data_IF_750542880821
#
_entry.id   IF_750542880821
#
_cell.length_a   1.000
_cell.length_b   1.000
_cell.length_c   1.000
_cell.angle_alpha   90.00
_cell.angle_beta   90.00
_cell.angle_gamma   90.00
#
_symmetry.space_group_name_H-M   'P 1'
#
loop_
_entity.id
_entity.type
_entity.pdbx_description
1 polymer ?
#
# COMPACT_ATOMS: atom_id res chain seq x y z
N UNK A 1 -6.46 57.37 24.79
CA UNK A 1 -5.23 57.48 24.80
C UNK A 1 -4.70 56.59 22.90
N UNK A 2 -4.14 57.40 22.38
CA UNK A 2 -4.56 56.73 20.60
C UNK A 2 -2.49 56.66 20.47
N UNK A 3 -2.29 55.22 20.86
CA UNK A 3 -1.16 54.67 20.83
C UNK A 3 -0.35 55.10 19.17
N UNK A 4 0.08 56.03 18.66
CA UNK A 4 0.69 56.15 17.42
C UNK A 4 1.87 54.71 16.87
N UNK A 5 1.44 53.87 15.93
CA UNK A 5 2.59 53.45 16.11
C UNK A 5 3.68 53.98 14.90
N UNK A 6 5.03 53.03 15.65
CA UNK A 6 5.94 53.52 15.28
C UNK A 6 6.01 53.52 13.86
N UNK A 7 7.04 54.37 13.04
CA UNK A 7 7.06 53.93 11.52
C UNK A 7 8.04 53.08 11.53
N UNK A 8 8.82 52.19 12.12
CA UNK A 8 9.12 50.82 11.85
C UNK A 8 7.99 49.28 12.18
N UNK A 9 7.06 49.78 12.83
CA UNK A 9 5.87 48.94 13.22
C UNK A 9 4.73 48.53 11.79
N UNK A 10 4.87 50.62 11.23
CA UNK A 10 3.93 50.56 10.05
C UNK A 10 4.74 49.71 8.92
N UNK A 11 6.15 49.80 8.87
CA UNK A 11 6.79 49.23 7.86
C UNK A 11 6.56 47.54 7.82
N UNK A 12 6.43 46.87 9.11
CA UNK A 12 6.87 45.63 9.02
C UNK A 12 5.40 44.93 8.69
N UNK A 13 4.03 45.91 9.20
CA UNK A 13 2.56 45.28 8.94
C UNK A 13 3.14 45.58 7.45
N UNK A 14 3.39 46.71 6.66
CA UNK A 14 3.17 46.70 4.93
C UNK A 14 3.76 45.52 4.81
N UNK A 15 5.13 45.53 4.41
CA UNK A 15 5.26 43.94 4.45
C UNK A 15 4.70 42.89 4.55
N UNK A 16 3.95 42.34 5.49
CA UNK A 16 2.95 41.37 6.19
C UNK A 16 1.71 41.50 5.06
N UNK A 17 1.50 42.16 5.29
CA UNK A 17 -0.07 42.59 3.89
C UNK A 17 0.21 42.17 3.21
N UNK A 18 1.63 43.05 2.27
CA UNK A 18 2.05 42.82 1.14
C UNK A 18 2.52 40.67 0.82
N UNK A 19 2.72 40.38 1.54
CA UNK A 19 3.25 39.01 1.52
C UNK A 19 1.91 37.76 1.59
N UNK A 20 1.23 38.24 2.42
CA UNK A 20 -0.32 37.58 2.40
C UNK A 20 -1.04 37.71 1.19
N UNK A 21 -1.58 39.03 0.31
CA UNK A 21 -1.82 39.04 -0.62
C UNK A 21 -0.91 38.27 -1.83
N UNK A 22 0.39 38.29 -1.63
CA UNK A 22 1.41 37.43 -2.62
C UNK A 22 1.04 36.07 -2.91
N UNK A 23 0.82 35.77 -1.31
CA UNK A 23 0.41 34.30 -1.23
C UNK A 23 -0.88 33.81 -1.43
N UNK A 24 -2.25 34.42 -1.18
CA UNK A 24 -3.12 34.54 -1.57
C UNK A 24 -3.60 34.51 -2.99
N UNK A 25 -3.11 35.05 -3.67
CA UNK A 25 -2.76 35.58 -5.02
C UNK A 25 -1.89 34.41 -5.96
N UNK A 26 -1.13 33.96 -5.54
CA UNK A 26 -0.26 33.09 -5.74
C UNK A 26 -1.31 31.66 -5.72
N UNK A 27 -1.80 31.08 -4.41
CA UNK A 27 -2.83 30.21 -4.30
C UNK A 27 -3.82 30.27 -4.99
N UNK A 28 -4.26 31.39 -5.17
CA UNK A 28 -5.75 31.36 -6.54
C UNK A 28 -5.28 31.26 -7.77
N UNK A 29 -3.73 31.44 -8.52
CA UNK A 29 -2.91 30.94 -9.73
C UNK A 29 -2.73 29.81 -9.65
N UNK A 30 -2.70 29.23 -8.53
CA UNK A 30 -2.95 27.37 -8.40
C UNK A 30 -4.03 27.07 -9.07
N UNK A 31 -5.20 27.36 -8.28
CA UNK A 31 -6.38 26.77 -8.66
C UNK A 31 -6.82 27.36 -10.09
N UNK A 32 -6.38 28.50 -10.90
CA UNK A 32 -6.84 28.46 -12.08
C UNK A 32 -5.80 27.27 -13.54
N UNK A 33 -4.84 26.62 -12.61
CA UNK A 33 -4.27 25.56 -13.05
C UNK A 33 -5.28 24.26 -13.61
N UNK A 34 -6.27 24.20 -12.67
CA UNK A 34 -7.52 23.26 -13.22
C UNK A 34 -8.57 23.83 -14.10
N UNK A 35 -8.77 24.75 -14.72
CA UNK A 35 -9.27 25.24 -15.51
C UNK A 35 -8.67 25.02 -16.71
N UNK A 36 -7.44 25.77 -16.96
CA UNK A 36 -6.54 25.25 -18.12
C UNK A 36 -6.35 23.45 -18.76
N UNK A 37 -7.17 22.86 -17.93
CA UNK A 37 -6.96 21.30 -18.37
C UNK A 37 -8.55 20.99 -18.80
N UNK A 38 -9.55 21.88 -18.60
CA UNK A 38 -10.59 21.73 -19.24
C UNK A 38 -10.55 22.41 -20.33
N UNK A 39 -10.08 23.42 -20.96
CA UNK A 39 -9.82 24.22 -22.60
C UNK A 39 -9.54 22.41 -23.29
N UNK A 40 -8.54 21.99 -23.13
CA UNK A 40 -7.99 20.70 -23.84
C UNK A 40 -8.58 19.18 -23.60
N UNK A 41 -9.80 19.09 -22.95
CA UNK A 41 -9.75 17.46 -22.64
C UNK A 41 -11.05 17.52 -23.56
N UNK A 42 -11.32 15.94 -23.90
CA UNK A 42 -12.32 15.31 -23.98
C UNK A 42 -12.95 14.68 -23.14
N UNK A 43 -14.44 14.75 -23.56
CA UNK A 43 -15.58 13.96 -22.49
C UNK A 43 -15.79 12.62 -23.38
N UNK A 44 -15.26 11.37 -22.76
CA UNK A 44 -15.90 9.91 -23.24
C UNK A 44 -17.23 9.32 -21.92
N UNK A 45 -17.67 8.40 -22.66
CA UNK A 45 -18.40 7.73 -21.50
C UNK A 45 -18.42 6.20 -21.22
N UNK A 46 -18.66 5.81 -20.25
CA UNK A 46 -18.52 3.88 -20.23
C UNK A 46 -19.56 3.43 -19.66
N UNK A 47 -20.10 2.76 -20.03
CA UNK A 47 -21.02 1.68 -19.46
C UNK A 47 -20.28 0.62 -18.72
N UNK A 48 -20.59 0.58 -16.84
CA UNK A 48 -20.04 -0.43 -16.18
C UNK A 48 -21.31 -1.07 -15.92
N UNK A 49 -21.42 -2.49 -15.72
CA UNK A 49 -22.27 -3.18 -15.46
C UNK A 49 -22.90 -3.31 -13.64
N UNK A 50 -21.65 -2.75 -13.01
CA UNK A 50 -21.65 -2.43 -11.71
C UNK A 50 -20.30 -1.70 -11.24
N UNK A 51 -20.65 -0.51 -10.73
CA UNK A 51 -19.78 1.09 -10.70
C UNK A 51 -19.68 1.07 -9.07
N UNK A 52 -18.88 -0.27 -8.74
CA UNK A 52 -18.09 -0.25 -7.34
C UNK A 52 -17.75 0.86 -6.85
N UNK A 53 -17.71 1.77 -5.98
CA UNK A 53 -16.86 3.03 -5.02
C UNK A 53 -16.47 4.05 -6.28
N UNK A 54 -16.83 3.70 -7.68
CA UNK A 54 -16.97 5.20 -8.88
C UNK A 54 -17.23 6.45 -8.05
N UNK A 55 -16.39 7.50 -7.71
CA UNK A 55 -17.37 8.74 -8.29
C UNK A 55 -16.67 10.03 -8.87
N UNK A 56 -17.14 10.97 -8.71
CA UNK A 56 -16.49 12.58 -9.51
C UNK A 56 -15.23 12.66 -8.62
N UNK A 57 -14.19 12.95 -9.61
CA UNK A 57 -13.06 13.22 -9.34
C UNK A 57 -11.93 12.10 -8.76
N UNK A 58 -11.93 11.18 -9.29
CA UNK A 58 -11.41 9.86 -9.23
C UNK A 58 -10.69 9.99 -10.80
N UNK A 59 -9.36 9.75 -10.13
CA UNK A 59 -8.34 9.40 -11.74
C UNK A 59 -8.41 8.38 -12.41
N UNK A 60 -8.52 9.15 -13.57
CA UNK A 60 -8.64 8.13 -15.17
C UNK A 60 -7.06 8.24 -15.63
N UNK A 61 -6.57 7.06 -15.65
CA UNK A 61 -5.68 6.38 -16.87
C UNK A 61 -5.43 5.17 -17.83
N UNK A 62 -4.44 5.59 -18.53
CA UNK A 62 -4.10 5.10 -20.07
C UNK A 62 -2.78 4.22 -19.56
N UNK A 63 -2.88 3.34 -19.96
CA UNK A 63 -1.84 2.40 -19.47
C UNK A 63 -0.56 3.02 -18.18
N UNK A 64 -1.86 3.36 -17.45
CA UNK A 64 -1.17 3.56 -15.95
C UNK A 64 -0.29 5.47 -16.01
N UNK A 65 -0.63 5.39 -17.00
CA UNK A 65 -0.44 7.19 -17.25
C UNK A 65 -1.47 8.21 -16.59
N UNK A 66 -1.54 9.28 -16.32
CA UNK A 66 -2.65 10.18 -16.08
C UNK A 66 -2.89 10.58 -16.90
N UNK A 67 -4.40 10.14 -17.15
CA UNK A 67 -4.62 10.33 -18.76
C UNK A 67 -6.02 11.62 -18.34
N UNK A 68 -6.58 11.52 -17.07
CA UNK A 68 -7.45 12.34 -16.54
C UNK A 68 -8.55 11.81 -15.19
N UNK A 69 -9.82 12.26 -15.58
CA UNK A 69 -10.60 12.16 -14.14
C UNK A 69 -12.12 11.77 -14.10
N UNK A 70 -12.65 11.41 -13.48
CA UNK A 70 -14.25 10.96 -13.50
C UNK A 70 -15.37 12.57 -13.39
N UNK A 71 -15.96 12.63 -14.01
CA UNK A 71 -16.42 14.25 -14.38
C UNK A 71 -17.65 13.39 -13.81
N UNK A 72 -18.75 12.88 -13.57
CA UNK A 72 -19.85 12.43 -13.10
C UNK A 72 -20.16 10.79 -12.99
N UNK A 73 -21.18 10.14 -12.48
CA UNK A 73 -21.79 9.12 -12.43
C UNK A 73 -23.53 9.28 -12.87
N UNK A 74 -23.74 8.14 -13.74
CA UNK A 74 -25.22 8.18 -13.77
C UNK A 74 -26.11 7.20 -13.64
N UNK A 75 -26.87 6.72 -12.99
CA UNK A 75 -27.61 5.59 -12.53
C UNK A 75 -28.61 5.55 -13.65
N UNK A 76 -28.48 4.22 -14.19
CA UNK A 76 -29.32 3.49 -15.43
C UNK A 76 -31.41 4.10 -15.28
N UNK A 77 -31.75 4.80 -15.87
CA UNK A 77 -32.98 5.11 -15.58
C UNK A 77 -34.26 4.23 -15.91
N UNK A 78 -33.78 2.41 -15.95
CA UNK A 78 -34.36 1.49 -15.92
C UNK A 78 -33.76 0.34 -15.04
N UNK A 79 -34.52 -0.45 -14.90
CA UNK A 79 -33.55 -1.81 -13.90
C UNK A 79 -34.21 -2.96 -15.01
N UNK A 80 -32.84 -3.81 -15.38
CA UNK A 80 -32.94 -4.90 -15.96
C UNK A 80 -31.98 -5.57 -16.74
N UNK A 81 -31.58 -6.24 -17.60
CA UNK A 81 -30.69 -6.70 -18.71
C UNK A 81 -30.63 -5.73 -19.38
N UNK A 82 -28.72 -5.50 -19.35
CA UNK A 82 -28.81 -4.17 -20.26
C UNK A 82 -28.68 -2.93 -19.06
N UNK A 83 -28.77 -2.58 -18.14
CA UNK A 83 -29.11 -1.67 -17.12
C UNK A 83 -27.05 -1.51 -16.78
N UNK A 84 -26.64 -0.21 -17.39
CA UNK A 84 -25.56 -0.32 -17.30
C UNK A 84 -25.16 1.33 -16.27
N UNK A 85 -24.75 0.66 -15.44
CA UNK A 85 -24.20 2.61 -14.83
C UNK A 85 -23.65 3.46 -15.84
N UNK A 86 -23.40 4.63 -16.32
CA UNK A 86 -22.86 5.33 -17.09
C UNK A 86 -21.83 6.42 -15.92
N UNK A 87 -20.43 6.19 -16.63
CA UNK A 87 -19.59 7.23 -16.17
C UNK A 87 -19.27 7.81 -17.09
N UNK A 88 -19.41 8.84 -16.67
CA UNK A 88 -18.52 10.17 -17.48
C UNK A 88 -17.28 10.44 -17.37
N UNK A 89 -15.92 10.71 -17.67
CA UNK A 89 -14.56 10.97 -18.24
C UNK A 89 -14.67 11.93 -19.28
N UNK A 90 -13.64 12.96 -18.17
CA UNK A 90 -12.72 13.86 -19.14
C UNK A 90 -11.19 13.85 -19.14
N UNK A 91 -10.80 12.74 -20.61
CA UNK A 91 -9.86 12.62 -21.10
C UNK A 91 -8.28 13.93 -21.32
N UNK A 92 -7.78 14.11 -21.56
CA UNK A 92 -7.15 14.78 -22.66
C UNK A 92 -6.68 14.05 -23.88
N UNK A 93 -6.74 15.28 -24.93
CA UNK A 93 -6.98 14.90 -26.28
C UNK A 93 -5.77 13.88 -26.78
N UNK A 94 -4.63 14.75 -26.34
CA UNK A 94 -3.58 13.60 -26.59
C UNK A 94 -4.02 11.96 -25.95
N UNK A 95 -4.64 11.51 -25.12
CA UNK A 95 -4.81 10.00 -25.10
C UNK A 95 -6.54 9.66 -25.68
N UNK A 96 -7.26 10.81 -25.81
CA UNK A 96 -8.75 10.45 -26.38
C UNK A 96 -8.34 9.86 -27.65
N UNK A 97 -7.45 10.79 -28.77
CA UNK A 97 -6.95 10.31 -30.13
C UNK A 97 -6.51 8.95 -30.10
N UNK A 98 -6.07 7.98 -28.99
CA UNK A 98 -4.84 7.04 -29.53
C UNK A 98 -5.99 5.95 -28.73
N UNK A 99 -6.86 6.03 -28.67
CA UNK A 99 -8.19 5.23 -27.97
C UNK A 99 -9.25 4.78 -29.40
N UNK A 100 -9.30 3.31 -29.35
CA UNK A 100 -9.77 2.66 -30.57
C UNK A 100 -11.36 1.94 -30.09
N UNK A 101 -11.65 1.67 -31.07
CA UNK A 101 -13.11 1.04 -31.16
C UNK A 101 -13.35 0.10 -29.98
N UNK A 102 -12.04 -1.18 -29.43
CA UNK A 102 -12.09 -2.14 -28.54
C UNK A 102 -11.40 -1.77 -27.61
N UNK A 103 -11.39 -0.75 -27.20
CA UNK A 103 -10.94 0.28 -25.97
C UNK A 103 -11.94 -0.54 -25.12
N UNK A 104 -11.54 -0.54 -23.16
CA UNK A 104 -11.92 -0.96 -22.21
C UNK A 104 -11.80 -0.55 -21.22
N UNK A 105 -12.54 0.07 -20.65
CA UNK A 105 -12.39 0.75 -18.95
C UNK A 105 -12.25 -0.29 -17.99
N UNK A 106 -11.94 -0.51 -16.68
CA UNK A 106 -11.71 -1.23 -15.76
C UNK A 106 -11.68 -0.55 -14.20
N UNK A 107 -11.87 -0.50 -13.62
CA UNK A 107 -12.05 -0.21 -11.77
C UNK A 107 -11.20 -0.78 -11.45
N UNK A 108 -9.99 -0.36 -10.86
CA UNK A 108 -8.89 -1.34 -10.38
C UNK A 108 -8.35 -0.56 -8.91
N UNK A 109 -8.55 -1.24 -8.34
CA UNK A 109 -7.25 -0.44 -6.81
C UNK A 109 -6.19 -0.18 -7.01
N UNK A 110 -5.76 1.47 -6.99
CA UNK A 110 -4.52 1.53 -7.11
C UNK A 110 -3.62 2.54 -5.81
N UNK A 111 -2.53 2.12 -6.77
CA UNK A 111 -1.51 2.06 -5.33
C UNK A 111 -1.50 1.32 -3.94
N UNK A 112 -0.63 1.13 -3.29
CA UNK A 112 -0.68 0.69 -1.79
C UNK A 112 -1.58 0.66 -0.93
N UNK A 113 -2.43 1.54 -0.99
CA UNK A 113 -3.58 2.41 -0.11
C UNK A 113 -4.74 1.71 -0.57
N UNK A 114 -4.75 1.48 -1.61
CA UNK A 114 -5.95 0.77 -2.14
C UNK A 114 -7.15 1.75 -2.87
N UNK A 115 -6.77 3.21 -3.36
CA UNK A 115 -6.95 4.07 -4.20
C UNK A 115 -7.94 3.52 -4.99
N UNK A 116 -8.92 3.47 -5.23
CA UNK A 116 -9.67 3.14 -6.83
C UNK A 116 -9.34 4.29 -8.20
N UNK A 117 -9.03 3.36 -8.73
CA UNK A 117 -8.90 4.19 -10.08
C UNK A 117 -9.44 3.87 -11.17
N UNK A 118 -9.92 4.58 -12.49
CA UNK A 118 -10.32 3.98 -13.58
C UNK A 118 -8.91 3.82 -14.70
N UNK A 119 -8.69 2.58 -14.47
CA UNK A 119 -8.16 2.17 -15.99
C UNK A 119 -8.45 1.97 -17.12
N UNK A 120 -8.07 3.07 -18.41
CA UNK A 120 -8.28 2.39 -19.88
C UNK A 120 -7.58 1.72 -20.35
N UNK A 121 -7.86 0.72 -20.93
CA UNK A 121 -6.79 -0.17 -22.14
C UNK A 121 -7.00 0.60 -23.33
N UNK A 122 -6.49 1.22 -24.02
CA UNK A 122 -6.83 2.07 -25.06
C UNK A 122 -6.74 0.87 -26.41
N UNK A 123 -6.83 -0.36 -26.66
CA UNK A 123 -7.24 -1.51 -27.62
C UNK A 123 -6.34 -1.37 -28.46
N UNK A 124 -6.86 -2.12 -29.77
CA UNK A 124 -5.79 -2.59 -31.10
C UNK A 124 -6.54 -1.43 -32.32
N UNK A 125 -5.81 -0.83 -33.24
CA UNK A 125 -5.30 -0.28 -33.82
C UNK A 125 -6.48 -0.97 -35.04
N UNK A 126 -6.74 -2.30 -35.07
CA UNK A 126 -7.20 -2.68 -36.56
C UNK A 126 -8.77 -2.57 -36.10
N UNK A 127 -8.97 -1.96 -34.59
CA UNK A 127 -10.18 -2.20 -34.65
C UNK A 127 -11.20 -0.99 -34.91
N UNK A 128 -10.13 0.13 -35.29
CA UNK A 128 -10.65 1.41 -36.19
C UNK A 128 -11.06 2.33 -34.75
N UNK A 129 -11.48 3.74 -35.14
CA UNK A 129 -11.35 4.89 -34.05
C UNK A 129 -12.38 4.64 -33.27
N UNK A 130 -12.48 5.11 -31.71
CA UNK A 130 -13.26 4.63 -30.90
C UNK A 130 -14.92 5.78 -31.44
N UNK A 131 -16.09 4.98 -32.02
CA UNK A 131 -17.17 5.21 -32.18
C UNK A 131 -17.70 6.37 -30.61
N UNK A 132 -17.64 7.50 -31.33
CA UNK A 132 -18.88 8.32 -30.20
C UNK A 132 -18.34 8.29 -29.02
N UNK A 133 -16.82 8.47 -28.32
CA UNK A 133 -16.22 8.60 -27.06
C UNK A 133 -16.23 7.13 -26.43
N UNK A 134 -17.65 6.74 -26.30
CA UNK A 134 -18.09 5.24 -25.90
C UNK A 134 -17.57 4.10 -25.59
N UNK A 135 -17.20 3.88 -24.69
CA UNK A 135 -16.24 2.72 -23.73
C UNK A 135 -16.93 1.39 -22.95
N UNK A 136 -16.72 0.26 -23.23
CA UNK A 136 -16.76 -0.77 -22.69
C UNK A 136 -16.30 -0.95 -21.42
N UNK A 137 -16.99 -0.57 -20.39
CA UNK A 137 -16.80 -1.17 -19.05
C UNK A 137 -17.04 -2.21 -18.98
N UNK A 138 -15.72 -3.55 -18.19
CA UNK A 138 -15.55 -4.62 -17.27
C UNK A 138 -15.59 -4.38 -16.15
N UNK A 139 -16.27 -5.30 -15.81
CA UNK A 139 -16.19 -6.11 -14.44
C UNK A 139 -15.03 -5.98 -13.54
N UNK A 140 -14.99 -5.41 -12.63
CA UNK A 140 -13.72 -5.40 -11.85
C UNK A 140 -13.12 -6.43 -11.13
N UNK A 141 -12.42 -7.39 -11.78
CA UNK A 141 -11.96 -8.50 -11.08
C UNK A 141 -10.71 -8.41 -9.58
N UNK A 142 -12.19 -8.60 -9.24
CA UNK A 142 -11.30 -8.70 -7.71
C UNK A 142 -10.62 -10.01 -7.28
N UNK A 143 -10.29 -9.70 -5.80
CA UNK A 143 -9.54 -10.95 -5.31
C UNK A 143 -10.95 -12.05 -4.81
N UNK A 144 -11.35 -10.99 -4.64
CA UNK A 144 -13.10 -11.75 -4.50
C UNK A 144 -13.95 -12.46 -5.25
N UNK A 145 -14.09 -12.35 -6.44
CA UNK A 145 -14.51 -12.79 -7.30
C UNK A 145 -13.55 -13.94 -7.85
N UNK A 146 -12.29 -13.80 -8.18
CA UNK A 146 -11.51 -14.72 -8.47
C UNK A 146 -11.44 -16.04 -7.40
N UNK A 147 -11.68 -15.50 -6.04
CA UNK A 147 -11.81 -16.85 -5.38
C UNK A 147 -13.18 -17.67 -5.51
N UNK A 148 -14.49 -16.71 -5.68
CA UNK A 148 -15.42 -17.03 -5.62
C UNK A 148 -15.36 -18.08 -7.11
N UNK A 149 -15.03 -17.88 -8.35
CA UNK A 149 -14.95 -18.53 -9.52
C UNK A 149 -14.32 -20.16 -9.43
N UNK A 150 -13.07 -19.76 -8.75
CA UNK A 150 -12.21 -20.80 -8.48
C UNK A 150 -13.14 -21.64 -7.70
N UNK A 151 -14.13 -21.55 -6.67
CA UNK A 151 -14.59 -22.53 -5.74
C UNK A 151 -15.79 -22.91 -6.33
N UNK A 152 -16.56 -22.61 -7.38
CA UNK A 152 -17.39 -22.88 -8.52
C UNK A 152 -17.02 -23.89 -9.50
N UNK A 153 -15.71 -23.45 -9.54
CA UNK A 153 -14.80 -24.61 -10.38
C UNK A 153 -14.54 -25.59 -9.60
N UNK A 154 -14.35 -25.94 -8.58
CA UNK A 154 -13.92 -27.12 -7.83
C UNK A 154 -14.84 -28.02 -7.09
N UNK A 155 -16.04 -26.38 -7.15
CA UNK A 155 -17.93 -27.59 -6.65
C UNK A 155 -17.81 -28.56 -7.94
N UNK A 156 -17.61 -27.80 -9.35
CA UNK A 156 -18.41 -28.77 -10.08
C UNK A 156 -17.39 -29.88 -10.37
N UNK A 157 -15.88 -30.17 -10.50
CA UNK A 157 -14.64 -31.10 -10.81
C UNK A 157 -15.24 -31.89 -9.39
N UNK A 158 -16.06 -31.55 -7.78
CA UNK A 158 -16.18 -32.35 -6.89
C UNK A 158 -17.19 -33.64 -7.08
N UNK A 159 -18.21 -32.70 -7.64
CA UNK A 159 -19.66 -33.19 -8.11
C UNK A 159 -19.30 -34.88 -9.50
N UNK A 160 -18.49 -34.20 -10.82
CA UNK A 160 -18.11 -35.10 -11.54
C UNK A 160 -16.99 -35.99 -10.99
N UNK A 161 -16.15 -35.64 -10.18
CA UNK A 161 -15.35 -36.97 -9.33
C UNK A 161 -16.55 -37.82 -8.78
N UNK A 162 -17.59 -37.32 -8.18
CA UNK A 162 -18.60 -37.96 -7.09
C UNK A 162 -18.96 -38.90 -8.63
N UNK A 163 -19.81 -38.54 -9.34
CA UNK A 163 -20.52 -39.13 -10.58
C UNK A 163 -19.50 -40.66 -11.44
N UNK A 164 -18.19 -40.04 -11.38
CA UNK A 164 -17.19 -40.84 -12.08
C UNK A 164 -16.93 -42.39 -10.71
N UNK A 165 -16.80 -41.63 -9.46
CA UNK A 165 -16.75 -42.97 -8.50
C UNK A 165 -18.00 -43.91 -8.52
N UNK A 166 -19.25 -43.48 -8.80
CA UNK A 166 -20.51 -44.07 -8.58
C UNK A 166 -20.47 -44.98 -9.86
N UNK A 167 -20.05 -44.44 -10.96
CA UNK A 167 -20.37 -44.88 -12.10
C UNK A 167 -19.20 -46.39 -11.92
N UNK A 168 -18.21 -46.02 -11.60
CA UNK A 168 -17.10 -46.78 -11.21
C UNK A 168 -17.56 -48.18 -10.23
N UNK A 169 -18.45 -48.18 -9.28
CA UNK A 169 -18.42 -48.83 -8.22
C UNK A 169 -20.07 -49.32 -8.93
N UNK A 170 -20.52 -49.18 -9.65
CA UNK A 170 -21.92 -49.64 -10.67
C UNK A 170 -21.17 -50.58 -11.38
N UNK A 171 -19.74 -50.32 -12.46
CA UNK A 171 -19.20 -50.73 -13.18
C UNK A 171 -18.76 -52.46 -12.44
N UNK A 172 -17.86 -52.08 -11.50
CA UNK A 172 -17.59 -52.93 -10.23
C UNK A 172 -18.11 -54.74 -10.18
N UNK A 173 -19.98 -53.49 -9.55
CA UNK A 173 -21.09 -54.42 -9.52
C UNK A 173 -21.39 -55.16 -10.60
N UNK A 174 -21.33 -55.13 -11.96
CA UNK A 174 -22.33 -55.66 -13.11
C UNK A 174 -20.61 -56.46 -13.57
N UNK A 175 -19.69 -56.30 -13.41
CA UNK A 175 -18.30 -57.23 -13.24
C UNK A 175 -18.79 -58.09 -12.70
N UNK A 176 -18.66 -58.23 -11.45
CA UNK A 176 -18.88 -59.35 -10.46
C UNK A 176 -20.06 -60.32 -10.40
N UNK A 177 -21.20 -59.36 -10.26
CA UNK A 177 -22.94 -60.34 -11.35
C UNK A 177 -22.19 -61.20 -12.46
N UNK A 178 -21.57 -60.26 -13.88
CA UNK A 178 -21.45 -61.38 -14.76
C UNK A 178 -20.05 -62.56 -14.39
N UNK A 179 -19.66 -62.26 -13.48
CA UNK A 179 -18.61 -63.35 -12.97
C UNK A 179 -19.42 -64.52 -12.27
N UNK A 180 -20.19 -64.27 -11.35
CA UNK A 180 -21.04 -64.97 -10.33
C UNK A 180 -22.35 -65.56 -11.33
N UNK A 181 -22.79 -65.01 -12.59
CA UNK A 181 -23.58 -65.74 -12.97
C UNK A 181 -23.56 -66.54 -14.17
N UNK A 182 -24.38 -68.01 -13.76
CA UNK A 182 -24.20 -69.56 -15.15
C UNK A 182 -25.07 -69.21 -16.09
N UNK A 183 -25.08 -67.97 -16.92
CA UNK A 183 -25.85 -67.71 -17.97
C UNK A 183 -25.13 -67.69 -19.79
N UNK A 184 -25.98 -67.38 -20.49
CA UNK A 184 -25.45 -67.00 -22.00
C UNK A 184 -24.43 -66.01 -22.22
N UNK A 185 -24.68 -65.08 -21.14
CA UNK A 185 -23.95 -64.00 -21.45
C UNK A 185 -22.60 -64.43 -20.82
N UNK A 186 -22.09 -64.83 -19.64
CA UNK A 186 -20.85 -65.37 -19.61
C UNK A 186 -20.14 -65.92 -20.24
N UNK A 187 -20.66 -66.10 -21.52
CA UNK A 187 -20.07 -67.31 -22.66
C UNK A 187 -19.51 -66.14 -23.53
N UNK A 188 -20.40 -64.91 -23.54
CA UNK A 188 -19.68 -63.48 -24.80
C UNK A 188 -19.06 -62.99 -23.78
N UNK A 189 -18.91 -63.11 -22.87
CA UNK A 189 -17.66 -62.00 -21.84
C UNK A 189 -16.35 -62.88 -21.46
N UNK A 190 -16.00 -63.79 -22.30
CA UNK A 190 -14.72 -64.91 -21.72
C UNK A 190 -13.60 -64.45 -23.25
N UNK A 191 -14.65 -63.30 -23.85
CA UNK A 191 -13.25 -62.56 -24.70
C UNK A 191 -12.56 -61.83 -24.20
N UNK A 192 -10.51 -62.37 -24.14
CA UNK A 192 -9.79 -61.84 -23.29
C UNK A 192 -9.83 -59.93 -23.98
N UNK A 193 -9.84 -59.65 -24.84
CA UNK A 193 -10.13 -58.31 -25.47
C UNK A 193 -11.11 -57.61 -24.75
N UNK A 194 -12.22 -57.90 -24.61
CA UNK A 194 -13.33 -57.38 -23.55
C UNK A 194 -13.09 -56.81 -22.11
N UNK A 195 -12.62 -58.03 -21.84
CA UNK A 195 -11.88 -58.01 -20.29
C UNK A 195 -10.31 -57.22 -20.12
N UNK A 196 -9.92 -57.07 -20.80
CA UNK A 196 -8.55 -55.98 -20.58
C UNK A 196 -9.08 -54.80 -21.18
N UNK A 197 -9.88 -54.26 -22.51
CA UNK A 197 -10.75 -53.08 -22.25
C UNK A 197 -11.27 -52.72 -20.92
N UNK A 198 -12.22 -53.37 -20.25
CA UNK A 198 -12.68 -52.81 -19.07
C UNK A 198 -11.84 -52.74 -17.82
N UNK A 199 -10.65 -53.49 -18.17
CA UNK A 199 -9.74 -53.01 -16.95
C UNK A 199 -8.98 -51.97 -17.00
N UNK A 200 -8.57 -51.64 -18.64
CA UNK A 200 -7.82 -50.45 -18.80
C UNK A 200 -8.73 -49.29 -18.97
N UNK A 201 -10.29 -49.50 -19.17
CA UNK A 201 -10.97 -48.17 -18.88
C UNK A 201 -11.21 -48.50 -17.24
N UNK A 202 -11.03 -49.05 -16.56
CA UNK A 202 -11.29 -48.90 -15.35
C UNK A 202 -9.83 -48.38 -14.31
N UNK A 203 -8.63 -48.42 -14.48
CA UNK A 203 -7.38 -48.28 -14.53
C UNK A 203 -7.18 -46.58 -14.47
N UNK A 204 -8.03 -46.07 -16.01
CA UNK A 204 -7.99 -44.75 -16.32
C UNK A 204 -8.63 -43.95 -15.56
N UNK A 205 -9.72 -44.26 -15.27
CA UNK A 205 -10.89 -43.58 -14.41
C UNK A 205 -10.67 -43.04 -13.35
N UNK A 206 -9.89 -44.56 -12.69
CA UNK A 206 -9.03 -44.25 -11.52
C UNK A 206 -7.98 -43.29 -11.13
N UNK A 207 -7.46 -43.37 -12.40
CA UNK A 207 -6.16 -42.63 -12.56
C UNK A 207 -6.52 -40.77 -12.54
N UNK A 208 -7.97 -40.89 -13.64
CA UNK A 208 -8.63 -39.57 -14.18
C UNK A 208 -8.90 -38.92 -12.30
N UNK A 209 -9.92 -39.46 -11.30
CA UNK A 209 -10.51 -39.46 -10.22
C UNK A 209 -9.00 -39.19 -9.44
N UNK A 210 -7.74 -39.67 -9.50
CA UNK A 210 -6.41 -39.44 -8.42
C UNK A 210 -6.25 -38.06 -8.87
N UNK A 211 -6.39 -37.69 -10.54
CA UNK A 211 -5.61 -36.12 -10.84
C UNK A 211 -7.17 -35.11 -10.24
N UNK A 212 -8.31 -35.68 -10.58
CA UNK A 212 -8.95 -35.01 -9.80
C UNK A 212 -9.38 -33.82 -8.63
N UNK A 213 -9.06 -35.47 -7.51
CA UNK A 213 -8.80 -34.81 -6.05
C UNK A 213 -7.44 -34.18 -5.92
N UNK A 214 -6.39 -34.29 -6.46
CA UNK A 214 -5.00 -33.32 -6.72
C UNK A 214 -5.51 -32.07 -6.78
N UNK A 215 -6.15 -31.49 -7.81
CA UNK A 215 -6.46 -30.60 -8.61
C UNK A 215 -7.22 -29.69 -7.50
N UNK A 216 -8.24 -30.64 -7.04
CA UNK A 216 -9.68 -29.83 -5.76
C UNK A 216 -8.69 -29.80 -4.48
N UNK A 217 -7.40 -30.77 -4.27
CA UNK A 217 -7.10 -30.08 -2.95
C UNK A 217 -6.23 -29.40 -3.18
N UNK A 218 -4.88 -28.89 -4.28
CA UNK A 218 -4.25 -27.88 -4.69
C UNK A 218 -5.44 -26.74 -4.82
N UNK A 219 -5.84 -26.19 -5.35
CA UNK A 219 -6.82 -24.81 -5.21
C UNK A 219 -7.51 -24.91 -4.06
N UNK A 220 -8.12 -25.94 -3.66
CA UNK A 220 -8.87 -25.77 -1.81
C UNK A 220 -7.86 -25.22 -0.84
N UNK A 221 -6.60 -25.65 -1.20
CA UNK A 221 -5.16 -25.22 -0.58
C UNK A 221 -5.31 -23.43 -0.79
N UNK A 222 -5.09 -23.43 -1.77
CA UNK A 222 -4.69 -22.22 -1.97
C UNK A 222 -5.50 -21.21 -1.48
N UNK A 223 -6.62 -21.48 -1.58
CA UNK A 223 -7.65 -20.39 -1.12
C UNK A 223 -7.73 -20.35 0.30
N UNK A 224 -7.63 -21.29 0.58
CA UNK A 224 -7.98 -21.65 2.29
C UNK A 224 -6.08 -20.73 2.70
N UNK A 225 -5.14 -20.94 2.05
CA UNK A 225 -4.04 -19.65 2.87
C UNK A 225 -4.40 -18.62 2.27
N UNK A 226 -4.96 -18.44 0.94
CA UNK A 226 -5.43 -17.05 0.73
C UNK A 226 -6.35 -16.44 1.70
N UNK A 227 -7.62 -17.65 2.12
CA UNK A 227 -8.69 -17.17 2.99
C UNK A 227 -7.82 -16.38 4.20
N UNK A 228 -6.79 -17.48 5.17
CA UNK A 228 -5.97 -17.29 6.16
C UNK A 228 -5.09 -15.80 6.06
N UNK A 229 -4.41 -15.33 5.04
CA UNK A 229 -3.89 -14.12 4.65
C UNK A 229 -4.79 -13.01 5.09
N UNK A 230 -6.09 -12.95 4.06
CA UNK A 230 -7.12 -12.25 4.11
C UNK A 230 -7.65 -11.95 5.36
N UNK A 231 -7.73 -13.12 6.11
CA UNK A 231 -8.38 -12.94 7.57
C UNK A 231 -7.54 -12.06 8.66
N UNK A 232 -6.32 -12.56 8.73
CA UNK A 232 -4.98 -12.09 9.50
C UNK A 232 -4.56 -10.62 9.08
N UNK A 233 -5.17 -10.27 7.72
CA UNK A 233 -4.75 -9.00 6.71
C UNK A 233 -5.48 -8.31 7.70
N UNK A 234 -7.63 -8.50 8.00
CA UNK A 234 -8.31 -7.85 8.39
C UNK A 234 -8.28 -7.57 9.79
N UNK A 235 -7.71 -8.83 10.70
CA UNK A 235 -7.44 -8.75 12.10
C UNK A 235 -6.31 -7.25 12.59
N UNK A 236 -5.21 -7.76 11.80
CA UNK A 236 -3.96 -6.31 11.97
C UNK A 236 -4.77 -5.24 11.13
N UNK A 237 -5.42 -4.77 10.39
CA UNK A 237 -6.17 -3.72 9.88
C UNK A 237 -7.05 -3.56 11.22
N UNK A 238 -7.92 -4.13 11.37
CA UNK A 238 -8.69 -3.73 12.87
C UNK A 238 -7.81 -2.99 14.01
N UNK A 239 -7.05 -4.19 14.08
CA UNK A 239 -5.46 -3.29 15.48
C UNK A 239 -4.98 -2.14 15.23
N UNK A 240 -4.97 -1.88 13.56
CA UNK A 240 -4.14 -0.64 13.15
C UNK A 240 -5.66 0.37 13.54
N UNK A 241 -7.08 0.07 13.26
CA UNK A 241 -8.32 1.09 12.94
C UNK A 241 -8.50 1.05 15.05
N UNK A 242 -8.24 0.33 15.81
CA UNK A 242 -8.21 0.77 16.81
C UNK A 242 -7.95 1.47 17.87
N UNK A 243 -6.03 1.42 16.87
CA UNK A 243 -5.24 2.05 17.52
C UNK A 243 -5.44 4.05 16.39
N UNK A 244 -6.20 3.50 15.57
CA UNK A 244 -6.44 5.10 14.79
C UNK A 244 -7.76 6.16 15.67
N UNK A 245 -8.42 5.20 16.08
CA UNK A 245 -9.56 6.35 16.42
C UNK A 245 -8.89 7.03 18.00
N UNK A 246 -7.53 6.62 18.65
CA UNK A 246 -7.38 6.57 20.21
C UNK A 246 -6.61 8.03 19.51
N UNK A 247 -5.50 8.02 17.95
CA UNK A 247 -4.90 9.02 17.80
C UNK A 247 -5.76 10.00 17.25
N UNK A 248 -6.88 9.45 16.27
CA UNK A 248 -7.83 10.50 15.53
C UNK A 248 -8.53 11.78 16.54
N UNK A 249 -8.40 11.15 17.94
CA UNK A 249 -9.11 12.71 19.30
C UNK A 249 -7.95 13.93 19.60
N UNK A 250 -6.66 13.46 19.41
CA UNK A 250 -5.42 14.27 19.24
C UNK A 250 -5.82 15.34 18.28
N UNK A 251 -5.53 16.68 19.07
CA UNK A 251 -5.06 17.87 18.01
C UNK A 251 -3.88 18.60 17.80
N UNK A 252 -3.03 18.02 16.32
CA UNK A 252 -2.14 18.34 15.67
C UNK A 252 -1.46 17.11 15.31
N UNK A 253 -1.49 16.46 14.14
CA UNK A 253 -0.21 15.46 13.94
C UNK A 253 -0.17 15.74 12.40
N UNK A 254 0.81 17.18 12.54
CA UNK A 254 1.76 17.19 11.03
C UNK A 254 2.94 16.42 11.19
N UNK A 255 3.26 15.15 10.59
CA UNK A 255 4.17 14.51 11.08
C UNK A 255 4.12 14.12 9.19
N UNK A 256 5.26 14.57 8.34
CA UNK A 256 6.58 14.66 8.26
C UNK A 256 7.14 13.07 7.73
N UNK A 257 7.07 13.04 6.06
CA UNK A 257 8.22 12.28 5.77
C UNK A 257 9.02 13.51 5.84
N UNK A 258 9.83 13.99 6.97
CA UNK A 258 11.54 14.11 6.80
C UNK A 258 12.30 13.74 6.13
N UNK A 259 12.72 14.39 5.16
CA UNK A 259 13.79 14.16 4.15
C UNK A 259 14.83 14.03 5.04
N UNK A 260 14.90 12.61 5.29
CA UNK A 260 16.20 12.23 6.22
C UNK A 260 18.06 12.40 5.71
N UNK A 261 17.76 12.57 4.34
CA UNK A 261 18.91 13.31 3.64
C UNK A 261 19.09 14.73 3.72
N UNK A 262 17.76 15.68 3.66
CA UNK A 262 18.04 17.09 4.00
C UNK A 262 18.30 17.14 5.83
N UNK A 263 18.13 16.31 6.29
CA UNK A 263 18.39 16.54 7.69
C UNK A 263 20.12 16.27 7.86
N UNK A 264 20.60 15.32 7.48
CA UNK A 264 21.78 14.47 7.70
C UNK A 264 22.51 14.90 6.75
N UNK A 265 22.72 14.88 5.48
CA UNK A 265 23.76 15.37 4.12
C UNK A 265 23.57 17.18 4.60
N UNK A 266 24.49 18.15 4.88
CA UNK A 266 24.45 19.41 5.60
C UNK A 266 25.67 20.03 4.71
N UNK A 267 26.00 20.29 3.52
CA UNK A 267 27.44 20.54 2.95
C UNK A 267 28.02 21.46 3.61
N UNK A 268 27.28 22.39 3.52
CA UNK A 268 27.47 23.77 3.81
C UNK A 268 27.68 23.61 5.72
N UNK A 269 27.73 22.97 6.22
CA UNK A 269 27.66 22.87 7.88
C UNK A 269 28.82 21.53 8.17
N UNK A 270 29.21 22.31 9.55
CA UNK A 270 30.21 21.48 9.95
C UNK A 270 29.79 20.47 10.79
N UNK A 271 29.43 18.83 11.08
CA UNK A 271 29.46 17.73 11.33
C UNK A 271 30.48 17.29 12.70
N UNK A 272 29.80 17.61 13.55
CA UNK A 272 30.04 16.79 14.85
C UNK A 272 29.12 15.10 15.60
N UNK A 273 29.76 14.38 15.72
CA UNK A 273 28.77 13.22 16.71
C UNK A 273 29.37 12.62 17.52
N UNK A 274 28.38 12.22 18.40
CA UNK A 274 28.68 10.83 19.01
C UNK A 274 27.47 9.89 18.92
N UNK A 275 27.93 8.88 19.29
CA UNK A 275 27.32 7.39 18.33
C UNK A 275 27.26 6.03 19.74
N UNK A 276 25.97 5.75 20.16
CA UNK A 276 25.80 4.69 21.21
C UNK A 276 24.94 3.42 20.42
N UNK A 277 25.75 2.32 20.83
CA UNK A 277 24.71 1.11 20.65
C UNK A 277 23.38 1.46 21.19
N UNK A 278 22.07 1.09 20.41
CA UNK A 278 20.86 1.16 20.89
C UNK A 278 20.78 0.59 22.76
N UNK A 279 21.28 -1.01 22.36
CA UNK A 279 21.21 -1.24 24.15
C UNK A 279 22.01 -1.04 24.83
N UNK A 280 22.99 -0.07 24.96
CA UNK A 280 23.33 0.52 26.34
C UNK A 280 22.87 1.64 26.63
N UNK A 281 21.65 2.13 25.80
CA UNK A 281 20.60 3.51 26.17
C UNK A 281 19.13 2.45 26.55
N UNK A 282 19.15 1.85 26.15
CA UNK A 282 17.13 1.69 25.95
C UNK A 282 17.49 -0.20 26.13
N UNK A 283 16.31 -0.50 26.95
CA UNK A 283 16.21 -1.94 27.27
C UNK A 283 15.29 -2.05 25.89
N UNK A 284 15.91 -4.04 25.60
CA UNK A 284 16.28 -4.24 24.44
C UNK A 284 14.60 -4.08 23.26
N UNK A 285 14.52 -3.96 22.46
CA UNK A 285 13.35 -3.53 21.53
C UNK A 285 12.45 -2.72 21.77
N UNK A 286 13.25 -1.31 22.84
CA UNK A 286 12.03 -1.02 23.27
C UNK A 286 12.65 0.52 23.17
N UNK A 287 11.50 1.80 23.54
CA UNK A 287 12.11 3.36 23.85
C UNK A 287 12.80 3.20 25.50
N UNK A 288 12.31 2.43 26.45
CA UNK A 288 12.56 3.02 27.89
C UNK A 288 14.17 2.97 27.93
N UNK A 289 14.38 4.30 28.41
CA UNK A 289 15.42 4.38 28.59
C UNK A 289 16.35 3.68 30.05
N UNK A 290 16.89 3.30 29.67
CA UNK A 290 17.86 2.69 31.00
C UNK A 290 18.53 3.50 32.16
N UNK A 291 18.88 3.65 33.47
CA UNK A 291 19.60 4.02 34.45
C UNK A 291 21.39 4.28 33.85
N UNK A 292 21.66 3.69 33.28
CA UNK A 292 22.95 3.24 32.75
C UNK A 292 23.19 4.17 31.27
N UNK A 293 22.10 4.21 30.35
CA UNK A 293 21.62 4.92 29.59
C UNK A 293 21.48 6.27 29.82
N UNK A 294 20.72 6.46 30.87
CA UNK A 294 20.84 8.42 31.83
C UNK A 294 22.40 8.55 31.65
N UNK A 295 22.88 7.86 32.48
CA UNK A 295 24.52 8.33 32.76
C UNK A 295 25.54 8.33 31.35
N UNK A 296 25.20 7.72 30.31
CA UNK A 296 25.34 7.91 29.14
C UNK A 296 25.11 9.12 28.27
N UNK A 297 23.94 9.47 28.34
CA UNK A 297 23.49 11.04 27.94
C UNK A 297 23.93 11.66 28.45
N UNK A 298 23.91 11.77 30.14
CA UNK A 298 24.42 13.01 30.62
C UNK A 298 25.73 13.27 30.19
N UNK A 299 26.46 12.30 30.15
CA UNK A 299 28.19 12.79 29.99
C UNK A 299 28.24 13.73 28.84
N UNK A 300 27.17 13.50 27.63
CA UNK A 300 27.25 14.61 26.71
C UNK A 300 26.76 15.97 26.69
N UNK A 301 25.99 16.20 27.68
CA UNK A 301 25.94 17.76 28.28
C UNK A 301 26.91 18.55 27.88
N UNK A 302 27.98 18.47 28.59
CA UNK A 302 29.28 19.05 28.75
C UNK A 302 29.39 19.61 26.98
N UNK A 303 30.19 18.20 26.40
CA UNK A 303 30.20 18.53 24.92
C UNK A 303 29.30 19.28 23.97
N UNK A 304 27.67 18.83 24.26
CA UNK A 304 27.22 19.15 23.15
C UNK A 304 26.97 21.24 23.57
N UNK A 305 26.77 21.31 25.13
CA UNK A 305 26.92 22.85 25.55
C UNK A 305 28.20 23.86 25.07
N UNK A 306 29.25 22.82 24.97
CA UNK A 306 30.59 23.83 24.08
C UNK A 306 30.31 24.26 22.94
N UNK A 307 29.40 23.46 22.29
CA UNK A 307 28.10 24.68 20.88
C UNK A 307 27.18 25.18 21.04
N UNK A 308 27.51 26.01 22.18
CA UNK A 308 25.83 26.83 22.63
C UNK A 308 26.38 28.21 22.37
N UNK A 309 27.68 28.60 21.61
CA UNK A 309 27.86 29.93 20.75
C UNK A 309 27.56 29.94 19.39
N UNK A 310 27.86 28.88 18.55
CA UNK A 310 27.73 28.56 17.41
C UNK A 310 26.28 28.49 16.55
N UNK A 311 25.08 28.80 17.62
CA UNK A 311 23.75 28.53 17.04
C UNK A 311 24.07 26.97 16.28
N UNK A 312 24.57 26.08 17.03
CA UNK A 312 24.52 24.54 16.40
C UNK A 312 23.09 23.71 16.31
N UNK A 313 22.95 23.09 15.41
CA UNK A 313 21.67 22.30 15.27
C UNK A 313 21.53 21.26 15.92
N UNK A 314 21.03 20.28 16.84
CA UNK A 314 20.63 18.73 17.01
C UNK A 314 20.06 18.21 16.15
N UNK A 315 20.66 16.96 15.70
CA UNK A 315 19.35 15.71 15.33
C UNK A 315 20.04 14.64 15.78
N UNK A 316 18.85 13.78 16.74
CA UNK A 316 19.35 12.47 17.27
C UNK A 316 18.63 11.86 15.79
N UNK A 317 19.43 11.17 15.86
CA UNK A 317 19.41 10.11 14.46
C UNK A 317 19.03 8.06 15.37
N UNK A 318 18.34 7.58 15.23
CA UNK A 318 18.03 6.34 15.96
C UNK A 318 17.70 4.77 14.74
N UNK A 319 18.73 4.27 14.76
CA UNK A 319 19.10 2.70 13.74
C UNK A 319 18.08 1.90 14.57
N UNK A 320 17.63 0.77 13.66
CA UNK A 320 17.43 -0.71 14.49
C UNK A 320 18.14 -1.63 13.62
N UNK A 321 18.46 -2.62 14.05
CA UNK A 321 19.62 -3.80 13.39
C UNK A 321 18.51 -4.35 12.53
N UNK A 322 18.12 -4.38 11.06
CA UNK A 322 17.99 -5.29 10.02
C UNK A 322 17.63 -7.14 10.53
N UNK A 323 18.77 -7.50 10.90
CA UNK A 323 18.75 -8.65 11.24
C UNK A 323 18.38 -9.38 13.08
N UNK A 324 17.42 -8.45 13.33
CA UNK A 324 16.64 -8.39 14.60
C UNK A 324 15.49 -9.40 14.24
N UNK A 325 15.10 -10.07 13.88
CA UNK A 325 14.17 -11.21 13.34
C UNK A 325 12.80 -11.19 14.67
N UNK A 326 13.36 -10.16 15.94
CA UNK A 326 12.25 -9.79 16.84
C UNK A 326 11.90 -8.27 16.66
N UNK A 327 11.82 -7.78 15.19
CA UNK A 327 10.76 -6.58 14.81
C UNK A 327 10.52 -6.64 13.37
N UNK A 328 9.84 -5.95 12.87
CA UNK A 328 9.21 -5.91 11.84
C UNK A 328 9.71 -4.84 11.48
N UNK A 329 9.83 -4.04 9.99
CA UNK A 329 9.96 -2.67 9.59
C UNK A 329 9.13 -1.47 9.75
N UNK A 330 7.79 -1.96 10.08
CA UNK A 330 7.00 -0.95 10.54
C UNK A 330 7.25 -0.41 12.38
N UNK A 331 7.60 -1.49 12.82
CA UNK A 331 7.80 -2.11 14.47
C UNK A 331 9.40 -1.19 14.61
N UNK A 332 10.56 -1.49 13.93
CA UNK A 332 11.68 -0.73 13.58
C UNK A 332 11.77 0.83 13.55
N UNK A 333 10.50 1.12 12.67
CA UNK A 333 10.48 2.37 12.44
C UNK A 333 9.84 3.29 13.77
N UNK A 334 8.61 2.65 14.27
CA UNK A 334 8.16 3.20 15.62
C UNK A 334 9.07 3.43 16.54
N UNK A 335 9.56 2.10 17.00
CA UNK A 335 10.92 2.09 18.02
C UNK A 335 12.02 2.95 17.57
N UNK A 336 12.40 3.27 16.70
CA UNK A 336 13.73 4.17 16.70
C UNK A 336 13.34 5.06 16.79
N UNK A 337 12.04 5.78 16.37
CA UNK A 337 11.64 7.50 16.60
C UNK A 337 11.19 7.25 17.73
N UNK A 338 10.65 6.45 18.76
CA UNK A 338 10.05 6.85 19.94
C UNK A 338 11.51 7.19 20.63
N UNK A 339 13.17 6.23 20.45
CA UNK A 339 14.01 6.14 21.35
C UNK A 339 15.04 8.03 21.02
N UNK A 340 14.90 8.39 19.22
CA UNK A 340 15.51 8.86 19.09
C UNK A 340 14.44 10.54 20.15
N UNK A 341 13.15 10.45 19.87
CA UNK A 341 12.23 11.89 20.81
C UNK A 341 12.85 11.35 22.46
N UNK A 342 12.90 9.94 23.03
CA UNK A 342 13.41 10.13 24.30
C UNK A 342 14.70 10.67 25.00
N UNK A 343 15.79 10.49 23.69
CA UNK A 343 16.66 11.06 24.25
C UNK A 343 16.77 13.14 23.95
N UNK A 344 15.87 13.28 23.00
CA UNK A 344 15.97 14.44 22.71
C UNK A 344 14.89 15.57 23.67
N UNK A 345 14.10 14.84 24.60
CA UNK A 345 12.98 15.13 25.92
C UNK A 345 13.92 15.00 26.88
N UNK A 346 15.25 13.83 27.08
CA UNK A 346 16.11 14.00 28.20
C UNK A 346 17.26 14.87 27.64
N UNK A 347 17.48 15.73 27.02
CA UNK A 347 18.37 16.56 26.48
C UNK A 347 17.27 17.90 26.97
N UNK A 348 16.71 18.03 26.66
CA UNK A 348 15.20 19.16 26.93
C UNK A 348 15.37 19.36 28.58
N UNK A 349 15.03 17.95 29.26
CA UNK A 349 14.80 18.53 30.48
C UNK A 349 16.05 18.62 31.61
N UNK A 350 17.50 18.87 30.87
CA UNK A 350 18.71 18.83 31.04
C UNK A 350 18.98 20.37 31.09
N UNK A 351 17.85 20.68 30.04
CA UNK A 351 18.57 22.64 29.85
C UNK A 351 19.69 22.62 28.55
N UNK A 352 19.98 20.95 27.97
CA UNK A 352 20.74 21.53 26.53
C UNK A 352 20.08 22.34 25.63
N UNK A 353 18.60 22.22 25.27
CA UNK A 353 17.98 23.34 24.63
C UNK A 353 18.19 24.81 24.52
N UNK A 354 18.77 25.05 26.05
CA UNK A 354 18.85 26.87 26.53
C UNK A 354 19.93 27.19 25.43
N UNK A 355 20.19 28.02 24.50
CA UNK A 355 21.27 28.67 24.14
C UNK A 355 21.60 29.96 24.81
N UNK A 356 20.77 30.67 26.09
CA UNK A 356 20.80 32.23 26.25
C UNK A 356 19.39 32.28 27.03
N UNK A 357 19.34 33.43 27.31
CA UNK A 357 17.77 33.52 27.91
C UNK A 357 16.61 33.75 27.10
N UNK A 358 16.55 33.96 25.90
CA UNK A 358 15.24 33.94 24.66
C UNK A 358 16.04 33.15 23.45
N UNK A 359 16.97 32.56 23.45
CA UNK A 359 17.14 32.16 22.29
C UNK A 359 17.36 30.24 22.75
N UNK A 360 17.00 29.37 21.59
CA UNK A 360 16.65 28.13 21.86
C UNK A 360 17.70 27.04 20.66
N UNK A 361 17.70 26.05 20.92
CA UNK A 361 18.80 25.11 20.26
C UNK A 361 17.41 23.94 19.16
N UNK A 362 17.36 24.19 18.29
CA UNK A 362 16.65 23.62 17.47
C UNK A 362 17.04 21.87 17.70
N UNK A 363 16.27 20.88 17.97
CA UNK A 363 16.42 19.78 18.03
C UNK A 363 15.50 18.40 17.29
N UNK A 364 16.04 17.58 16.53
CA UNK A 364 14.99 17.37 15.36
C UNK A 364 15.40 15.39 16.07
N UNK A 365 14.33 14.87 16.35
CA UNK A 365 14.40 13.49 16.59
C UNK A 365 13.88 12.46 15.21
N UNK A 366 15.23 11.78 15.02
CA UNK A 366 15.03 10.92 13.32
C UNK A 366 14.84 9.77 13.49
N UNK A 367 14.25 8.59 13.33
CA UNK A 367 13.19 7.69 13.39
C UNK A 367 13.96 6.83 12.20
N UNK A 368 15.01 5.76 11.74
CA UNK A 368 15.50 5.47 10.66
C UNK A 368 15.17 4.34 10.44
N UNK A 369 14.53 3.62 11.61
CA UNK A 369 14.17 2.05 11.36
C UNK A 369 15.36 1.26 10.80
N UNK A 370 14.49 0.66 9.52
CA UNK A 370 16.00 -0.02 8.91
C UNK A 370 16.50 0.70 7.54
N UNK A 371 16.02 1.86 7.54
CA UNK A 371 16.61 2.35 6.09
C UNK A 371 17.90 2.93 6.25
N UNK A 372 18.44 2.93 5.31
CA UNK A 372 20.25 2.75 5.32
C UNK A 372 20.37 4.45 5.53
N UNK A 373 22.06 4.50 6.13
CA UNK A 373 22.35 5.99 6.48
C UNK A 373 22.69 6.38 5.18
N UNK A 374 22.02 8.14 5.07
CA UNK A 374 22.29 8.70 3.98
C UNK A 374 24.01 9.07 3.55
N UNK A 375 24.26 9.15 5.19
CA UNK A 375 26.10 9.58 5.50
C UNK A 375 26.63 8.41 4.79
N UNK A 376 27.49 8.38 4.13
CA UNK A 376 28.61 7.81 4.59
C UNK A 376 29.25 7.76 5.63
N UNK A 377 29.61 6.54 6.53
CA UNK A 377 30.40 6.82 7.96
C UNK A 377 31.90 6.32 7.47
N UNK A 378 32.64 7.04 8.16
CA UNK A 378 34.13 6.72 8.38
C UNK A 378 34.60 5.78 8.92
N UNK A 379 34.09 5.96 10.16
CA UNK A 379 33.82 4.97 11.27
C UNK A 379 33.06 4.07 11.29
N UNK A 380 33.14 2.73 11.42
CA UNK A 380 32.21 1.37 11.75
C UNK A 380 31.03 1.95 13.16
N UNK A 381 29.68 1.93 12.65
CA UNK A 381 28.88 2.60 13.20
C UNK A 381 27.82 1.35 13.82
N UNK A 382 27.23 0.48 15.12
CA UNK A 382 26.77 -0.27 15.01
C UNK A 382 25.49 -0.51 14.45
N UNK A 383 24.98 -1.93 13.96
CA UNK A 383 23.68 -2.28 13.47
C UNK A 383 22.52 -0.97 14.26
N UNK A 384 22.29 -1.34 15.02
CA UNK A 384 21.58 -0.69 16.08
C UNK A 384 21.93 0.17 17.12
N UNK A 385 22.07 1.78 16.44
CA UNK A 385 22.69 3.05 16.94
C UNK A 385 21.93 3.80 17.13
N UNK A 386 21.93 4.93 17.92
CA UNK A 386 21.89 6.23 18.40
C UNK A 386 22.55 6.98 18.41
N UNK A 387 22.86 7.82 17.86
CA UNK A 387 23.61 8.67 17.21
C UNK A 387 22.96 10.66 17.53
N UNK A 388 24.00 11.22 18.21
CA UNK A 388 23.75 12.36 18.29
C UNK A 388 24.55 13.73 17.51
N UNK A 389 23.84 14.40 16.77
CA UNK A 389 25.13 14.70 15.58
C UNK A 389 24.57 16.64 15.95
N UNK A 390 25.44 16.89 15.84
CA UNK A 390 25.26 18.14 16.21
C UNK A 390 26.02 19.01 14.97
N UNK A 391 25.25 20.05 14.07
CA UNK A 391 25.46 21.04 12.93
C UNK A 391 25.22 21.95 13.12
N UNK A 392 26.96 22.29 13.11
CA UNK A 392 27.79 24.29 13.20
C UNK A 392 27.65 24.67 11.94
N UNK A 393 26.98 26.53 12.14
CA UNK A 393 27.25 27.12 10.39
C UNK A 393 28.69 26.83 9.82
#
# INVERSE_FOLDING_TARGET
MTESLSRWQAAVLGVVVVAAVAAGGYGLARVGDRHAFRAGAAELTVGFPEAHDVGPGMPVRVRGVDAGEVVAVEYPDHDGPGAEVTVRLRVKKEFAGRLYADAAARVLSGGVFGAKVVAIDPGRPAAGPLAAGRLKGLPPTGLDEAVADARAVAAEVKTLAADARATSAEARRLISEVRDGDGTLGKLVKDDDLYRDLKELTADARAAIKRADGAVGTVQGEVANLKGFVADGRDTLRSVKQGTDAISRMPIVRSYVEDAAALLVRPAQERDRRTYHAGHLFEPRTALLTDEGAVHLERLVPWINAYAGGKAEMVVVAYADPADGGLTAASAHETTKKQAEVVVEFFRSHGVHKLGWTSRRKMTPLGMGWNPSPVVEREPVPAASVQVVLFTP
#
